data_IF_638500466008
#
_entry.id   IF_638500466008
#
_cell.length_a   1.000
_cell.length_b   1.000
_cell.length_c   1.000
_cell.angle_alpha   90.00
_cell.angle_beta   90.00
_cell.angle_gamma   90.00
#
_symmetry.space_group_name_H-M   'P 1'
#
loop_
_entity.id
_entity.type
_entity.pdbx_description
1 polymer ?
#
# COMPACT_ATOMS: atom_id res chain seq x y z
N UNK A 1 7.43 14.21 0.41
CA UNK A 1 7.02 12.26 0.66
C UNK A 1 7.69 11.97 1.00
N UNK A 2 6.96 11.36 2.09
CA UNK A 2 7.65 10.22 2.58
C UNK A 2 7.36 8.79 2.30
N UNK A 3 8.25 7.88 2.09
CA UNK A 3 7.98 6.26 2.04
C UNK A 3 8.70 5.28 2.69
N UNK A 4 7.72 4.67 3.33
CA UNK A 4 7.87 3.27 4.53
C UNK A 4 7.04 1.93 3.72
N UNK A 5 7.71 1.21 4.09
CA UNK A 5 7.91 -0.44 4.24
C UNK A 5 6.66 -0.69 5.20
N UNK A 6 5.80 -1.54 5.38
CA UNK A 6 4.75 -2.19 6.16
C UNK A 6 4.64 -3.75 5.44
N UNK A 7 5.82 -4.94 6.03
CA UNK A 7 5.56 -6.25 5.46
C UNK A 7 5.68 -6.96 7.10
N UNK A 8 4.73 -8.40 6.43
CA UNK A 8 4.88 -9.06 7.20
C UNK A 8 5.77 -10.37 7.39
N UNK A 9 7.16 -9.36 6.58
CA UNK A 9 8.37 -10.26 6.70
C UNK A 9 9.42 -9.83 7.83
N UNK A 10 10.11 -10.67 8.37
CA UNK A 10 11.41 -10.16 9.60
C UNK A 10 12.04 -9.70 9.00
N UNK A 11 12.86 -9.06 9.95
CA UNK A 11 13.95 -7.96 9.37
C UNK A 11 15.20 -7.73 9.03
N UNK A 12 15.51 -10.03 8.97
CA UNK A 12 16.76 -10.30 7.87
C UNK A 12 16.68 -10.09 6.74
N UNK A 13 15.16 -10.56 6.19
CA UNK A 13 14.64 -10.95 4.64
C UNK A 13 14.86 -9.70 4.49
N UNK A 14 13.95 -8.45 5.31
CA UNK A 14 13.74 -7.42 4.11
C UNK A 14 15.02 -6.62 4.28
N UNK A 15 15.86 -6.71 5.04
CA UNK A 15 17.03 -5.88 5.13
C UNK A 15 18.07 -6.51 3.93
N UNK A 16 18.04 -7.81 3.58
CA UNK A 16 18.86 -8.46 2.52
C UNK A 16 18.07 -8.33 1.59
N UNK A 17 16.81 -8.14 1.36
CA UNK A 17 16.23 -7.84 0.11
C UNK A 17 16.54 -5.89 -0.59
N UNK A 18 16.53 -5.73 0.16
CA UNK A 18 17.04 -3.95 0.34
C UNK A 18 18.72 -3.82 0.07
N UNK A 19 19.08 -4.30 0.43
CA UNK A 19 20.53 -4.23 -0.12
C UNK A 19 20.90 -4.64 -1.28
N UNK A 20 20.32 -5.70 -2.14
CA UNK A 20 20.11 -6.09 -3.26
C UNK A 20 19.89 -5.21 -4.62
N UNK A 21 18.71 -4.23 -4.33
CA UNK A 21 18.13 -3.34 -4.65
C UNK A 21 18.34 -2.10 -4.85
N UNK A 22 19.64 -1.42 -3.54
CA UNK A 22 19.36 -0.38 -3.16
C UNK A 22 19.92 0.34 -4.35
N UNK A 23 20.91 0.02 -5.42
CA UNK A 23 21.08 1.08 -6.31
C UNK A 23 20.33 1.05 -7.32
N UNK A 24 19.34 0.39 -7.37
CA UNK A 24 18.47 0.66 -8.56
C UNK A 24 17.05 1.48 -8.21
N UNK A 25 16.60 1.93 -6.58
CA UNK A 25 15.20 2.74 -5.94
C UNK A 25 16.21 3.64 -5.06
N UNK A 26 15.22 4.58 -4.87
CA UNK A 26 15.45 5.48 -4.24
C UNK A 26 15.47 4.80 -2.80
N UNK A 27 15.82 5.20 -1.36
CA UNK A 27 16.00 4.92 -0.03
C UNK A 27 14.40 4.76 0.17
N UNK A 28 14.20 4.12 0.77
CA UNK A 28 12.57 4.03 1.80
C UNK A 28 13.10 5.21 3.28
N UNK A 29 11.92 6.05 3.91
CA UNK A 29 12.40 6.90 5.35
C UNK A 29 12.52 5.77 6.21
N UNK A 30 11.81 4.75 6.14
CA UNK A 30 11.25 3.44 7.08
C UNK A 30 10.83 2.31 7.02
N UNK A 31 11.53 1.33 7.45
CA UNK A 31 10.86 0.13 7.51
C UNK A 31 9.79 -0.06 9.18
N UNK A 32 8.87 -0.75 9.13
CA UNK A 32 8.19 -1.51 9.94
C UNK A 32 8.22 -3.09 9.65
N UNK A 33 8.69 -4.13 10.03
CA UNK A 33 8.86 -5.81 10.00
C UNK A 33 7.84 -5.87 10.77
N UNK A 34 7.60 -7.87 10.83
CA UNK A 34 6.87 -8.54 11.96
C UNK A 34 8.03 -8.82 13.38
N UNK A 35 8.85 -8.22 13.30
CA UNK A 35 9.74 -8.51 14.27
C UNK A 35 9.28 -6.96 15.34
N UNK A 36 8.60 -6.02 14.72
CA UNK A 36 8.81 -4.58 15.27
C UNK A 36 7.11 -4.59 16.41
N UNK A 37 6.51 -5.41 15.84
CA UNK A 37 4.71 -5.41 16.08
C UNK A 37 4.73 -6.87 16.98
N UNK A 38 3.59 -6.51 17.68
CA UNK A 38 2.76 -7.85 18.70
C UNK A 38 2.15 -8.44 17.73
N UNK A 39 1.52 -7.72 17.04
CA UNK A 39 -0.19 -8.53 15.71
C UNK A 39 0.47 -8.31 14.48
N UNK A 40 0.49 -9.04 13.36
CA UNK A 40 0.87 -8.72 11.99
C UNK A 40 -0.75 -8.86 11.18
N UNK A 41 -0.56 -8.10 10.40
CA UNK A 41 -1.77 -8.29 9.25
C UNK A 41 -2.57 -9.61 9.35
N UNK A 42 -3.96 -9.20 9.63
CA UNK A 42 -4.61 -8.35 9.36
C UNK A 42 -5.00 -6.98 10.43
N UNK A 43 -4.27 -7.40 11.39
CA UNK A 43 -3.84 -6.02 12.31
C UNK A 43 -3.42 -4.66 11.97
N UNK A 44 -3.84 -3.87 13.05
CA UNK A 44 -3.27 -2.32 12.20
C UNK A 44 -1.94 -2.07 12.63
N UNK A 45 -1.62 -3.11 13.51
CA UNK A 45 -0.21 -2.43 14.48
C UNK A 45 1.33 -2.13 13.48
N UNK A 46 1.12 -2.60 12.57
CA UNK A 46 2.35 -2.73 11.61
C UNK A 46 2.30 -0.62 10.95
N UNK A 47 1.27 -0.90 10.34
CA UNK A 47 0.66 0.90 9.86
C UNK A 47 0.23 1.97 10.99
N UNK A 48 -0.47 1.60 12.12
CA UNK A 48 -0.11 2.27 13.74
C UNK A 48 1.47 2.92 13.94
N UNK A 49 2.25 1.97 13.84
CA UNK A 49 3.36 1.92 14.10
C UNK A 49 4.37 2.55 12.86
N UNK A 50 4.29 2.50 11.97
CA UNK A 50 4.47 3.77 10.78
C UNK A 50 4.19 4.72 10.80
N UNK A 51 2.96 5.18 11.06
CA UNK A 51 2.44 6.30 11.22
C UNK A 51 3.07 7.36 12.53
N UNK A 52 2.87 6.18 13.47
CA UNK A 52 3.67 6.73 14.83
C UNK A 52 5.23 7.10 14.57
N UNK A 53 6.29 6.25 13.93
CA UNK A 53 7.28 6.79 13.62
C UNK A 53 7.55 7.89 12.72
N UNK A 54 6.81 8.00 11.82
CA UNK A 54 6.55 9.12 10.59
C UNK A 54 6.31 10.40 10.96
N UNK A 55 5.70 10.22 12.29
CA UNK A 55 4.93 11.53 12.37
C UNK A 55 3.87 11.65 11.32
N UNK A 56 3.33 10.54 10.44
CA UNK A 56 2.45 11.43 9.43
C UNK A 56 1.53 11.37 10.16
N UNK A 57 -0.37 11.52 9.57
CA UNK A 57 -1.44 11.66 9.22
C UNK A 57 -1.87 10.37 8.62
N UNK A 58 -2.97 9.88 9.23
CA UNK A 58 -3.84 8.59 8.66
C UNK A 58 -4.43 9.62 7.22
N UNK A 59 -5.10 10.65 7.57
CA UNK A 59 -5.83 11.39 6.42
C UNK A 59 -4.95 11.54 5.42
N UNK A 60 -3.55 12.14 5.45
CA UNK A 60 -2.74 12.45 4.49
C UNK A 60 -1.87 11.57 4.17
N UNK A 61 -2.21 10.21 4.22
CA UNK A 61 -1.54 8.92 4.38
C UNK A 61 -2.25 7.84 3.24
N UNK A 62 -1.30 6.98 2.53
CA UNK A 62 -2.13 6.01 1.45
C UNK A 62 -0.90 4.96 1.28
N UNK A 63 -2.35 4.16 1.58
CA UNK A 63 -1.01 2.11 1.48
C UNK A 63 -1.10 1.83 0.22
N UNK A 64 -0.25 0.62 -0.02
CA UNK A 64 -0.04 0.39 -1.06
C UNK A 64 0.01 -1.28 -0.70
N UNK A 65 -1.50 -2.31 -1.19
CA UNK A 65 -1.82 -3.43 -0.71
C UNK A 65 -1.86 -4.58 -1.95
N UNK A 66 -1.33 -5.47 -1.90
CA UNK A 66 -1.75 -6.24 -2.74
C UNK A 66 -2.55 -7.99 -2.06
N UNK A 67 -3.29 -7.80 -1.01
CA UNK A 67 -3.73 -8.74 0.05
C UNK A 67 -5.17 -8.23 0.74
N UNK A 68 -5.78 -9.88 1.00
CA UNK A 68 -6.92 -9.03 1.95
C UNK A 68 -6.95 -8.83 3.09
N UNK A 69 -5.72 -9.10 3.83
CA UNK A 69 -4.46 -9.12 4.85
C UNK A 69 -4.48 -7.86 5.21
N UNK A 70 -4.05 -7.11 4.14
CA UNK A 70 -2.93 -6.22 4.13
C UNK A 70 -4.27 -4.84 4.27
N UNK A 71 -5.26 -5.32 3.24
CA UNK A 71 -6.29 -3.91 3.44
C UNK A 71 -7.50 -3.84 4.61
N UNK A 72 -7.75 -4.75 4.85
CA UNK A 72 -7.81 -5.03 6.33
C UNK A 72 -7.03 -4.30 7.22
N UNK A 73 -5.89 -4.31 7.29
CA UNK A 73 -4.80 -3.56 8.22
C UNK A 73 -4.60 -1.87 8.32
N UNK A 74 -4.35 -1.85 6.81
CA UNK A 74 -4.80 -0.54 6.55
C UNK A 74 -5.89 0.20 6.81
N UNK A 75 -6.74 0.04 6.89
CA UNK A 75 -8.18 0.05 6.89
C UNK A 75 -8.08 0.30 8.46
N UNK A 76 -8.17 -0.69 9.21
CA UNK A 76 -8.05 -0.82 10.74
C UNK A 76 -7.46 0.26 11.24
N UNK A 77 -6.36 0.74 10.46
CA UNK A 77 -5.23 2.33 11.15
C UNK A 77 -5.86 3.38 10.42
N UNK A 78 -7.25 3.68 9.27
CA UNK A 78 -7.23 4.05 9.46
C UNK A 78 -6.93 5.19 7.70
N UNK A 79 -6.31 4.08 7.14
CA UNK A 79 -5.63 5.00 5.67
C UNK A 79 -6.66 4.17 4.86
N UNK A 80 -5.93 5.18 3.91
CA UNK A 80 -7.14 4.46 2.42
C UNK A 80 -5.39 3.79 2.00
N UNK A 81 -6.28 2.85 0.86
CA UNK A 81 -5.83 1.88 0.05
C UNK A 81 -5.73 2.09 -0.96
N UNK A 82 -4.72 2.13 -2.19
CA UNK A 82 -4.70 1.60 -3.61
C UNK A 82 -4.54 0.07 -3.07
N UNK A 83 -5.12 -1.16 -3.86
CA UNK A 83 -4.95 -2.13 -4.23
C UNK A 83 -4.48 -2.39 -5.41
N UNK A 84 -3.71 -3.60 -5.62
CA UNK A 84 -2.84 -4.24 -6.53
C UNK A 84 -3.26 -5.87 -6.53
N UNK A 85 -4.11 -6.11 -6.13
CA UNK A 85 -4.52 -7.39 -5.99
C UNK A 85 -3.31 -8.46 -6.85
N UNK A 86 -2.95 -9.57 -5.58
CA UNK A 86 -2.11 -10.44 -6.13
C UNK A 86 -2.86 -11.75 -6.93
N UNK A 87 -2.33 -12.47 -7.61
CA UNK A 87 -2.98 -13.91 -8.18
C UNK A 87 -3.87 -14.39 -7.21
N UNK A 88 -3.35 -14.56 -6.24
CA UNK A 88 -3.45 -15.67 -5.01
C UNK A 88 -4.53 -14.99 -4.44
N UNK A 89 -4.53 -13.62 -4.32
CA UNK A 89 -6.27 -13.06 -3.86
C UNK A 89 -6.62 -12.00 -4.61
N UNK A 90 -6.92 -12.12 -5.68
CA UNK A 90 -7.67 -12.08 -6.86
C UNK A 90 -9.07 -12.31 -6.40
N UNK A 91 -9.31 -13.46 -6.54
CA UNK A 91 -10.86 -13.72 -6.34
C UNK A 91 -11.57 -13.23 -4.91
N UNK A 92 -10.93 -13.10 -3.82
CA UNK A 92 -11.39 -12.52 -2.13
C UNK A 92 -11.60 -11.08 -2.75
N UNK A 93 -10.69 -10.59 -3.31
CA UNK A 93 -10.64 -8.80 -3.05
C UNK A 93 -11.42 -8.98 -4.24
N UNK A 94 -12.12 -9.42 -5.36
CA UNK A 94 -13.26 -8.68 -6.41
C UNK A 94 -14.29 -8.57 -6.17
N UNK A 95 -14.37 -8.72 -4.91
CA UNK A 95 -16.18 -8.00 -3.91
C UNK A 95 -15.49 -6.99 -3.19
N UNK A 96 -14.06 -6.71 -2.92
CA UNK A 96 -13.47 -5.75 -2.10
C UNK A 96 -13.25 -4.17 -2.49
N UNK A 97 -14.09 -4.13 -4.04
CA UNK A 97 -13.65 -2.76 -4.00
C UNK A 97 -14.44 -1.58 -3.89
N UNK A 98 -15.42 -1.51 -3.22
CA UNK A 98 -15.81 -0.35 -2.00
C UNK A 98 -15.01 -0.02 -0.98
N UNK A 99 -13.97 -1.18 -0.68
CA UNK A 99 -12.86 -1.03 0.68
C UNK A 99 -11.97 -0.25 0.45
N UNK A 100 -11.27 -0.75 -0.88
CA UNK A 100 -10.40 0.22 -1.38
C UNK A 100 -10.76 1.72 -2.05
N UNK A 101 -9.55 2.75 -2.04
CA UNK A 101 -9.73 4.11 -2.69
C UNK A 101 -9.54 3.43 -4.35
N UNK A 102 -9.00 2.52 -4.37
CA UNK A 102 -8.74 2.18 -5.91
C UNK A 102 -8.40 0.66 -5.80
N UNK A 103 -8.52 -0.04 -7.14
CA UNK A 103 -8.17 -1.54 -7.18
C UNK A 103 -7.46 -1.28 -8.56
N UNK A 104 -6.33 -1.34 -9.10
CA UNK A 104 -5.73 -1.92 -10.27
C UNK A 104 -5.42 -3.08 -10.27
N UNK A 105 -4.98 -3.54 -11.77
CA UNK A 105 -4.29 -4.66 -12.21
C UNK A 105 -2.52 -4.77 -11.77
N UNK A 106 -2.03 -3.58 -11.82
CA UNK A 106 -0.75 -3.52 -11.66
C UNK A 106 -0.75 -1.55 -11.64
N UNK A 107 0.35 -1.13 -11.04
CA UNK A 107 0.64 0.20 -11.20
C UNK A 107 1.23 1.18 -12.37
N UNK A 108 1.07 0.45 -13.60
CA UNK A 108 1.37 0.67 -14.39
C UNK A 108 3.41 1.30 -14.99
N UNK A 109 3.34 0.66 -16.13
CA UNK A 109 4.60 1.08 -16.55
C UNK A 109 4.63 1.70 -18.07
N UNK A 110 5.61 2.58 -18.21
CA UNK A 110 5.86 3.05 -19.89
C UNK A 110 5.20 1.92 -20.95
N UNK A 111 4.53 2.17 -21.48
CA UNK A 111 3.38 0.94 -22.64
C UNK A 111 3.16 -0.14 -22.04
N UNK A 112 2.60 0.01 -20.57
CA UNK A 112 1.94 -1.00 -20.41
C UNK A 112 1.08 -0.16 -19.53
N UNK A 113 -0.07 0.09 -19.35
CA UNK A 113 -0.92 1.32 -18.83
C UNK A 113 -1.67 0.22 -17.81
N UNK A 114 -1.86 0.37 -16.86
CA UNK A 114 -2.71 0.04 -15.61
C UNK A 114 -4.25 0.13 -16.20
N UNK A 115 -5.24 -0.98 -15.71
CA UNK A 115 -6.45 -1.25 -15.87
C UNK A 115 -7.12 -0.89 -14.38
N UNK A 116 -7.82 -0.09 -14.77
CA UNK A 116 -8.82 0.17 -13.17
C UNK A 116 -9.77 -0.86 -13.24
N UNK A 117 -9.94 -1.65 -11.76
CA UNK A 117 -10.88 -2.76 -11.81
C UNK A 117 -11.96 -1.92 -10.88
N UNK A 118 -11.61 -1.29 -10.09
CA UNK A 118 -12.67 -0.25 -9.04
C UNK A 118 -11.99 0.49 -8.95
N UNK A 119 -13.16 1.51 -8.14
CA UNK A 119 -12.89 3.01 -7.36
C UNK A 119 -12.59 4.11 -8.26
N UNK A 120 -11.76 4.97 -8.25
CA UNK A 120 -11.55 6.18 -9.21
C UNK A 120 -10.55 6.11 -10.47
N UNK A 121 -10.62 6.51 -11.30
CA UNK A 121 -10.13 6.12 -12.51
C UNK A 121 -8.53 7.24 -12.90
N UNK A 122 -7.65 6.26 -12.81
CA UNK A 122 -6.22 6.81 -13.44
C UNK A 122 -6.36 6.92 -14.58
N UNK A 123 -5.84 8.08 -14.80
CA UNK A 123 -5.49 8.66 -16.03
C UNK A 123 -4.19 8.33 -16.90
N UNK A 124 -4.41 7.98 -18.06
CA UNK A 124 -3.53 6.86 -18.55
C UNK A 124 -2.61 5.87 -18.38
N UNK A 125 -3.69 4.65 -17.52
CA UNK A 125 -3.22 4.06 -16.64
C UNK A 125 -1.64 3.93 -15.61
N UNK A 126 -1.50 5.06 -15.41
CA UNK A 126 -0.61 5.13 -14.64
C UNK A 126 -0.56 5.80 -13.43
N UNK A 127 0.34 5.29 -11.93
CA UNK A 127 0.24 5.86 -10.93
C UNK A 127 0.90 6.72 -10.61
N UNK A 128 0.12 8.19 -11.01
CA UNK A 128 1.35 9.51 -10.47
C UNK A 128 0.90 10.15 -9.03
N UNK A 129 2.09 11.00 -8.82
CA UNK A 129 1.84 11.55 -7.54
C UNK A 129 0.59 12.45 -7.32
N UNK A 130 0.10 13.15 -8.31
CA UNK A 130 -1.39 13.74 -8.68
C UNK A 130 -2.22 12.47 -8.42
N UNK A 131 -2.00 11.50 -8.43
CA UNK A 131 -2.96 10.73 -8.99
C UNK A 131 -3.45 9.81 -7.43
N UNK A 132 -2.29 9.76 -6.91
CA UNK A 132 -2.41 9.38 -5.13
C UNK A 132 -2.75 10.76 -4.28
N UNK A 133 -2.83 12.23 -4.80
CA UNK A 133 -3.14 13.01 -4.28
C UNK A 133 -5.02 13.27 -4.18
N UNK A 134 -5.37 13.14 -5.31
CA UNK A 134 -6.68 12.54 -6.18
C UNK A 134 -7.32 11.61 -5.28
N UNK A 135 -6.76 10.51 -4.66
CA UNK A 135 -7.34 9.35 -4.33
C UNK A 135 -7.66 9.51 -2.59
N UNK A 136 -6.22 10.37 -2.36
CA UNK A 136 -6.82 11.13 -0.95
C UNK A 136 -7.92 12.25 -0.45
N UNK A 137 -8.01 12.83 -1.46
CA UNK A 137 -9.37 13.85 -1.57
C UNK A 137 -10.77 13.38 -2.07
N UNK A 138 -10.45 12.15 -2.40
CA UNK A 138 -12.15 11.23 -2.38
C UNK A 138 -13.03 11.48 -1.28
N UNK A 139 -14.03 11.39 -0.76
CA UNK A 139 -14.31 11.24 0.12
C UNK A 139 -14.61 9.21 0.34
N UNK A 140 -14.48 8.93 1.31
CA UNK A 140 -15.21 7.97 1.86
C UNK A 140 -16.20 7.62 1.21
N UNK A 141 -16.84 6.71 0.90
CA UNK A 141 -17.75 6.08 0.04
C UNK A 141 -19.00 4.89 1.42
#
# INVERSE_FOLDING_TARGET
MQQWIVTSSGSASVMALLEQIQQQIPSFDGVVTSDDIASGKPAPDGYLLALERSGANSATSLAFEDSAAGLLAARAAGLRCLLTPSPWDADALRDSGDEAAAVLDHLGDPGQPATVLSGASCQKGAVTLKYLEFLLSVPDR
#
